data_IF_655200572429
#
_entry.id   IF_655200572429
#
_cell.length_a   1.000
_cell.length_b   1.000
_cell.length_c   1.000
_cell.angle_alpha   90.00
_cell.angle_beta   90.00
_cell.angle_gamma   90.00
#
_symmetry.space_group_name_H-M   'P 1'
#
loop_
_entity.id
_entity.type
_entity.pdbx_description
1 polymer ?
#
# COMPACT_ATOMS: atom_id res chain seq x y z
N UNK A 1 -8.44 6.84 10.92
CA UNK A 1 -7.52 7.72 11.57
C UNK A 1 -6.19 8.05 10.23
N UNK A 2 -6.34 7.46 9.50
CA UNK A 2 -4.88 8.17 8.21
C UNK A 2 -5.60 7.72 6.73
N UNK A 3 -5.48 8.40 5.41
CA UNK A 3 -5.54 8.48 4.60
C UNK A 3 -4.12 8.61 3.49
N UNK A 4 -4.30 8.18 2.32
CA UNK A 4 -2.72 8.37 1.33
C UNK A 4 -3.00 7.39 0.02
N UNK A 5 -2.86 8.66 -1.05
CA UNK A 5 -2.34 8.03 -1.90
C UNK A 5 -1.31 7.87 -2.86
N UNK A 6 -1.35 7.61 -3.47
CA UNK A 6 0.30 7.61 -4.62
C UNK A 6 0.17 8.82 -5.10
N UNK A 7 1.80 9.62 -4.72
CA UNK A 7 2.45 10.69 -4.92
C UNK A 7 4.14 10.29 -4.53
N UNK A 8 4.16 11.16 -5.14
CA UNK A 8 6.25 12.33 -4.96
C UNK A 8 6.10 12.32 -3.42
N UNK A 9 6.94 12.15 -2.31
CA UNK A 9 7.26 12.78 -1.76
C UNK A 9 7.24 14.31 -1.81
N UNK A 10 6.61 14.97 -0.45
CA UNK A 10 6.30 16.35 -0.22
C UNK A 10 8.14 17.13 -0.49
N UNK A 11 7.36 18.25 -1.05
CA UNK A 11 9.23 19.12 -1.77
C UNK A 11 9.02 18.51 -3.03
N UNK A 12 9.20 16.90 -3.36
CA UNK A 12 10.04 16.61 -4.95
C UNK A 12 8.83 16.81 -5.99
N UNK A 13 9.55 17.42 -7.09
CA UNK A 13 8.88 18.17 -8.46
C UNK A 13 7.54 16.92 -8.59
N UNK A 14 6.83 16.94 -8.85
CA UNK A 14 5.76 16.52 -9.69
C UNK A 14 5.25 16.87 -10.63
N UNK A 15 6.57 17.30 -11.69
CA UNK A 15 6.10 17.43 -13.47
C UNK A 15 5.35 16.43 -13.92
N UNK A 16 4.42 16.78 -14.58
CA UNK A 16 3.98 15.79 -16.24
C UNK A 16 5.29 14.80 -16.57
N UNK A 17 6.18 15.53 -17.05
CA UNK A 17 7.31 14.68 -17.74
C UNK A 17 7.93 13.75 -16.43
N UNK A 18 8.25 14.21 -15.61
CA UNK A 18 8.17 13.31 -14.54
C UNK A 18 7.68 11.86 -13.63
N UNK A 19 6.29 12.55 -14.15
CA UNK A 19 5.26 11.34 -14.07
C UNK A 19 4.86 10.24 -14.97
N UNK A 20 4.80 10.85 -16.37
CA UNK A 20 5.39 10.00 -17.59
C UNK A 20 6.61 9.32 -18.08
N UNK A 21 7.49 9.53 -16.58
CA UNK A 21 8.69 8.50 -16.88
C UNK A 21 8.54 8.04 -16.04
N UNK A 22 8.38 6.53 -16.66
CA UNK A 22 8.29 5.46 -15.57
C UNK A 22 10.01 5.01 -14.80
N UNK A 23 10.76 5.05 -15.91
CA UNK A 23 11.80 5.12 -14.69
C UNK A 23 12.67 6.24 -13.33
N UNK A 24 11.85 7.72 -13.63
CA UNK A 24 12.29 7.78 -13.15
C UNK A 24 11.20 8.30 -11.91
N UNK A 25 10.22 8.24 -12.19
CA UNK A 25 9.07 7.90 -11.51
C UNK A 25 9.03 6.41 -10.52
N UNK A 26 9.45 5.39 -10.46
CA UNK A 26 9.85 4.14 -9.57
C UNK A 26 10.22 4.51 -8.78
N UNK A 27 11.12 4.83 -8.58
CA UNK A 27 12.07 4.84 -7.33
C UNK A 27 11.81 6.10 -6.39
N UNK A 28 10.80 7.54 -7.20
CA UNK A 28 10.84 8.63 -6.32
C UNK A 28 8.63 8.09 -5.75
N UNK A 29 7.69 7.48 -6.02
CA UNK A 29 6.93 7.33 -5.66
C UNK A 29 6.19 7.13 -4.96
N UNK A 30 5.97 7.29 -3.65
CA UNK A 30 5.37 6.49 -2.71
C UNK A 30 3.82 5.68 -3.13
N UNK A 31 3.48 4.99 -2.48
CA UNK A 31 2.65 3.88 -2.75
C UNK A 31 1.37 4.40 -1.60
N UNK A 32 0.20 4.40 -1.82
CA UNK A 32 -0.74 5.24 -1.15
C UNK A 32 -0.61 4.74 0.52
N UNK A 33 -0.65 3.15 0.96
CA UNK A 33 -0.40 2.60 1.84
C UNK A 33 0.89 3.24 2.72
N UNK A 34 1.88 2.95 1.96
CA UNK A 34 2.92 4.07 2.79
C UNK A 34 2.44 5.70 2.93
N UNK A 35 2.27 6.43 2.11
CA UNK A 35 1.61 7.37 2.66
C UNK A 35 0.78 7.48 3.73
N UNK A 36 0.02 6.46 3.85
CA UNK A 36 -1.34 6.49 5.19
C UNK A 36 -0.55 6.57 6.11
N UNK A 37 1.09 5.67 6.22
CA UNK A 37 1.66 5.14 7.34
C UNK A 37 2.24 6.26 7.67
N UNK A 38 3.30 6.55 6.62
CA UNK A 38 4.06 7.87 6.79
C UNK A 38 3.01 9.55 7.92
N UNK A 39 1.59 9.54 6.90
CA UNK A 39 1.18 10.73 6.93
C UNK A 39 0.57 10.56 8.94
N UNK A 40 0.51 9.19 8.93
CA UNK A 40 0.11 8.83 10.62
C UNK A 40 1.09 9.28 11.81
N UNK A 41 2.45 8.71 10.93
CA UNK A 41 4.04 8.79 11.61
C UNK A 41 3.72 10.24 12.11
N UNK A 42 3.68 11.39 10.95
CA UNK A 42 4.01 12.86 10.93
C UNK A 42 2.86 13.14 12.00
N UNK A 43 1.96 13.05 11.77
CA UNK A 43 0.92 13.91 13.01
C UNK A 43 0.84 12.98 14.25
N UNK A 44 1.32 12.08 14.44
CA UNK A 44 1.37 11.41 15.86
C UNK A 44 0.48 10.48 15.83
N UNK A 45 -0.40 9.78 15.22
CA UNK A 45 -1.39 9.37 15.49
C UNK A 45 -1.01 7.79 15.44
N UNK A 46 -1.55 6.79 16.19
CA UNK A 46 -1.54 5.09 16.34
C UNK A 46 -2.10 4.70 15.22
N UNK A 47 -1.41 3.78 14.38
CA UNK A 47 -2.36 2.71 13.77
C UNK A 47 -2.35 1.35 14.09
N UNK A 48 -1.83 0.82 15.20
CA UNK A 48 -2.02 0.01 15.91
C UNK A 48 -3.87 -0.43 16.18
N UNK A 49 -3.94 -1.52 16.07
CA UNK A 49 -5.22 -2.43 15.75
C UNK A 49 -6.75 -2.29 14.51
N UNK A 50 -5.57 -1.17 13.87
CA UNK A 50 -6.42 -0.84 12.93
C UNK A 50 -6.81 -1.63 11.62
N UNK A 51 -7.90 -1.21 10.96
CA UNK A 51 -7.78 -2.07 9.42
C UNK A 51 -7.68 -0.58 8.04
N UNK A 52 -7.23 -1.36 7.35
CA UNK A 52 -6.61 -0.86 6.19
C UNK A 52 -7.44 -1.14 5.13
N UNK A 53 -7.99 -0.53 3.71
CA UNK A 53 -9.00 -0.38 3.31
C UNK A 53 -8.12 0.01 2.02
N UNK A 54 -7.76 -0.69 1.12
CA UNK A 54 -6.79 -0.67 -0.18
C UNK A 54 -7.64 -0.72 -1.40
N UNK A 55 -7.27 -0.14 -2.68
CA UNK A 55 -8.10 -0.57 -3.89
C UNK A 55 -7.76 -1.72 -4.49
N UNK A 56 -6.47 -1.88 -3.72
CA UNK A 56 -5.56 -3.41 -4.76
C UNK A 56 -4.88 -4.11 -3.81
N UNK A 57 -4.69 -5.94 -3.67
CA UNK A 57 -3.54 -6.03 -3.07
C UNK A 57 -2.19 -5.32 -2.79
N UNK A 58 -1.58 -5.31 -1.47
CA UNK A 58 -0.44 -4.61 -1.24
C UNK A 58 0.56 -5.19 -1.76
N UNK A 59 1.49 -4.56 -2.14
CA UNK A 59 2.87 -4.78 -2.39
C UNK A 59 3.20 -6.13 -1.40
N UNK A 60 4.41 -6.33 -1.79
CA UNK A 60 5.34 -7.20 -0.35
C UNK A 60 6.10 -6.03 0.16
N UNK A 61 6.41 -4.72 -0.01
CA UNK A 61 6.88 -3.64 0.68
C UNK A 61 6.10 -2.65 1.43
N UNK A 62 4.64 -2.70 0.85
CA UNK A 62 3.38 -1.92 2.24
C UNK A 62 3.62 -2.78 2.73
N UNK A 63 2.93 -4.55 2.33
CA UNK A 63 2.76 -5.15 3.53
C UNK A 63 3.64 -5.66 4.86
N UNK A 64 5.04 -5.44 4.10
CA UNK A 64 6.05 -5.18 5.63
C UNK A 64 5.56 -3.59 5.91
N UNK A 65 5.25 -2.62 5.93
CA UNK A 65 5.16 -1.16 6.38
C UNK A 65 3.50 -1.35 7.42
N UNK A 66 2.43 -2.56 6.60
CA UNK A 66 1.20 -2.79 7.47
C UNK A 66 1.47 -3.44 8.38
N UNK A 67 2.38 -4.41 8.54
CA UNK A 67 2.23 -5.36 9.56
C UNK A 67 3.50 -4.26 10.94
N UNK A 68 4.32 -3.69 10.40
CA UNK A 68 5.50 -3.72 11.49
C UNK A 68 4.45 -2.57 11.95
N UNK A 69 3.32 -1.35 11.46
CA UNK A 69 2.77 -0.32 12.09
C UNK A 69 1.27 -0.86 12.70
N UNK A 70 1.19 -2.24 12.95
CA UNK A 70 0.13 -2.26 13.57
C UNK A 70 -1.22 -2.94 12.88
N UNK A 71 -1.36 -2.70 11.61
CA UNK A 71 -2.38 -3.34 11.09
C UNK A 71 -2.76 -4.56 11.36
N UNK A 72 -4.14 -4.84 11.52
CA UNK A 72 -4.56 -6.32 12.09
C UNK A 72 -5.52 -6.79 10.53
N UNK A 73 -6.47 -5.93 9.84
CA UNK A 73 -7.21 -6.31 8.85
C UNK A 73 -6.53 -5.76 7.81
N UNK A 74 -6.74 -6.02 6.42
CA UNK A 74 -6.63 -5.47 5.01
C UNK A 74 -7.62 -6.24 3.83
N UNK A 75 -8.46 -4.93 4.19
CA UNK A 75 -9.67 -4.97 3.01
C UNK A 75 -9.15 -4.24 1.76
N UNK A 76 -9.45 -4.88 0.46
CA UNK A 76 -8.93 -4.84 -0.47
C UNK A 76 -10.48 -5.23 -1.97
N UNK A 77 -10.30 -4.56 -2.92
CA UNK A 77 -11.14 -4.84 -3.92
C UNK A 77 -10.80 -5.23 -5.42
N UNK A 78 -9.78 -5.36 -5.69
CA UNK A 78 -8.97 -5.60 -6.89
C UNK A 78 -8.18 -7.21 -6.57
N UNK A 79 -7.47 -7.89 -7.63
CA UNK A 79 -6.85 -8.41 -7.36
C UNK A 79 -7.25 -10.04 -7.88
N UNK A 80 -8.60 -9.91 -8.82
CA UNK A 80 -8.83 -10.93 -9.66
C UNK A 80 -8.42 -10.90 -11.14
N UNK A 81 -7.93 -9.93 -11.61
CA UNK A 81 -6.84 -9.70 -12.96
C UNK A 81 -6.07 -9.42 -12.69
N UNK A 82 -4.91 -9.98 -12.10
CA UNK A 82 -3.64 -9.26 -11.45
C UNK A 82 -2.89 -9.53 -13.04
N UNK A 83 -2.18 -8.14 -13.45
CA UNK A 83 -1.30 -8.42 -14.81
C UNK A 83 0.17 -9.80 -14.08
N UNK A 84 0.40 -10.90 -14.89
CA UNK A 84 1.22 -11.39 -14.54
C UNK A 84 2.58 -11.36 -13.73
N UNK A 85 3.00 -10.15 -13.96
CA UNK A 85 4.28 -9.60 -13.68
C UNK A 85 4.39 -9.32 -12.26
N UNK A 86 3.04 -9.09 -11.69
CA UNK A 86 2.42 -9.10 -9.97
C UNK A 86 2.43 -10.06 -9.48
N UNK A 87 1.78 -11.23 -10.10
CA UNK A 87 1.26 -12.46 -8.77
C UNK A 87 2.26 -13.02 -7.92
N UNK A 88 3.54 -12.97 -8.69
CA UNK A 88 4.56 -13.93 -7.75
C UNK A 88 4.90 -12.51 -6.41
N UNK A 89 4.96 -11.38 -6.95
CA UNK A 89 4.67 -10.38 -5.34
C UNK A 89 3.68 -10.70 -4.81
N UNK A 90 2.37 -10.39 -5.38
CA UNK A 90 1.28 -10.47 -4.68
C UNK A 90 0.82 -11.61 -3.65
N UNK A 91 1.40 -13.00 -4.43
CA UNK A 91 1.23 -14.20 -3.29
C UNK A 91 2.33 -13.69 -2.26
N UNK A 92 3.83 -13.57 -2.18
CA UNK A 92 4.21 -13.22 -1.51
C UNK A 92 3.76 -12.58 -0.50
N UNK A 93 3.56 -11.08 -0.64
CA UNK A 93 2.92 -10.26 0.30
C UNK A 93 1.65 -10.81 1.09
N UNK A 94 0.63 -11.50 -0.35
CA UNK A 94 -0.32 -12.01 0.68
C UNK A 94 0.22 -13.53 1.66
N UNK A 95 0.97 -14.25 1.06
CA UNK A 95 1.84 -15.04 2.55
C UNK A 95 2.16 -14.62 3.76
N UNK A 96 3.02 -13.68 3.65
CA UNK A 96 3.59 -12.98 4.66
C UNK A 96 2.75 -12.20 5.46
N UNK A 97 1.45 -11.71 5.17
CA UNK A 97 0.36 -10.90 5.90
C UNK A 97 -0.22 -11.86 6.66
N UNK A 98 -1.07 -13.70 6.09
CA UNK A 98 -0.77 -14.23 6.87
C UNK A 98 -0.18 -14.98 7.46
N UNK A 99 0.95 -15.45 7.72
CA UNK A 99 1.58 -15.63 8.80
C UNK A 99 1.89 -14.75 9.36
N UNK A 100 1.62 -13.47 9.40
CA UNK A 100 1.65 -12.77 10.43
C UNK A 100 0.47 -12.12 11.42
N UNK A 101 -0.53 -13.26 10.64
CA UNK A 101 -1.83 -12.90 11.36
C UNK A 101 -2.92 -12.23 10.90
N UNK A 102 -2.38 -11.28 10.03
CA UNK A 102 -3.62 -10.08 9.46
C UNK A 102 -4.73 -11.39 8.59
N UNK A 103 -5.75 -10.29 8.96
CA UNK A 103 -7.30 -11.08 8.34
C UNK A 103 -7.05 -9.97 7.48
N UNK A 104 -7.22 -10.90 6.36
CA UNK A 104 -7.38 -10.62 4.76
C UNK A 104 -8.50 -10.62 4.12
N UNK A 105 -9.43 -9.58 3.64
CA UNK A 105 -10.61 -9.38 3.20
C UNK A 105 -10.59 -9.15 1.68
N UNK A 106 -11.16 -9.71 0.75
CA UNK A 106 -11.64 -9.17 -0.67
C UNK A 106 -13.21 -8.78 -0.78
N UNK A 107 -12.92 -7.29 -1.24
CA UNK A 107 -14.78 -6.97 -1.41
C UNK A 107 -14.64 -7.11 -2.80
N UNK A 108 -16.13 -7.45 -3.49
CA UNK A 108 -16.00 -6.45 -4.33
C UNK A 108 -17.28 -5.19 -4.61
N UNK A 109 -16.68 -4.54 -6.11
CA UNK A 109 -17.09 -3.25 -5.48
C UNK A 109 -18.02 -3.14 -7.07
N UNK A 110 -19.40 -3.18 -7.28
CA UNK A 110 -20.08 -3.24 -8.12
C UNK A 110 -20.23 -1.53 -8.59
#
# INVERSE_FOLDING_TARGET
RSTGFNGFPRGIDDSIERLANREEKYPLICHAEENAIMHAARIGVSLRDCTAYVTWPPCTRCARSLIQAGIVEVVYAGGTDIPERWVEDFTRSTGMMKEAGLKLRNVNLE
#
